data_IF_039677238949
#
_entry.id   IF_039677238949
#
_cell.length_a   1.000
_cell.length_b   1.000
_cell.length_c   1.000
_cell.angle_alpha   90.00
_cell.angle_beta   90.00
_cell.angle_gamma   90.00
#
_symmetry.space_group_name_H-M   'P 1'
#
loop_
_entity.id
_entity.type
_entity.pdbx_description
1 polymer ?
#
# COMPACT_ATOMS: atom_id res chain seq x y z
N UNK A 1 -5.03 8.21 -33.96
CA UNK A 1 -6.08 7.65 -33.60
C UNK A 1 -5.28 6.79 -31.91
N UNK A 2 -4.39 7.01 -31.18
CA UNK A 2 -3.93 6.48 -29.77
C UNK A 2 -4.59 8.10 -29.42
N UNK A 3 -3.56 9.35 -29.41
CA UNK A 3 -4.60 10.60 -29.23
C UNK A 3 -6.09 10.50 -28.54
N UNK A 4 -6.47 9.92 -29.63
CA UNK A 4 -8.39 10.09 -29.83
C UNK A 4 -8.91 8.94 -28.93
N UNK A 5 -7.77 8.26 -28.61
CA UNK A 5 -8.95 7.20 -27.42
C UNK A 5 -8.04 7.57 -26.21
N UNK A 6 -7.33 8.52 -26.14
CA UNK A 6 -6.45 8.92 -24.82
C UNK A 6 -7.56 9.91 -24.64
N UNK A 7 -8.22 10.75 -25.54
CA UNK A 7 -9.18 12.03 -24.95
C UNK A 7 -10.52 11.67 -24.74
N UNK A 8 -10.79 10.53 -24.98
CA UNK A 8 -12.16 9.32 -24.90
C UNK A 8 -11.82 9.23 -23.46
N UNK A 9 -11.00 8.43 -22.82
CA UNK A 9 -10.08 8.24 -21.77
C UNK A 9 -10.52 9.36 -20.72
N UNK A 10 -10.28 10.53 -20.81
CA UNK A 10 -10.11 11.25 -20.08
C UNK A 10 -11.31 11.83 -20.01
N UNK A 11 -11.81 12.25 -21.28
CA UNK A 11 -13.23 12.35 -20.73
C UNK A 11 -14.47 12.13 -19.84
N UNK A 12 -14.01 10.85 -20.39
CA UNK A 12 -14.77 9.20 -19.30
C UNK A 12 -14.59 10.06 -17.32
N UNK A 13 -13.31 9.75 -16.86
CA UNK A 13 -12.63 10.27 -16.00
C UNK A 13 -13.05 11.23 -15.48
N UNK A 14 -13.26 12.83 -16.57
CA UNK A 14 -13.56 13.75 -15.92
C UNK A 14 -14.96 13.78 -15.74
N UNK A 15 -15.55 12.95 -16.41
CA UNK A 15 -17.39 13.03 -16.19
C UNK A 15 -17.75 12.39 -14.63
N UNK A 16 -16.97 11.80 -13.94
CA UNK A 16 -16.73 10.45 -12.86
C UNK A 16 -17.60 9.59 -13.27
N UNK A 17 -16.32 8.97 -14.44
CA UNK A 17 -16.61 7.39 -14.77
C UNK A 17 -15.83 6.83 -14.32
N UNK A 18 -16.15 5.40 -13.48
CA UNK A 18 -15.33 4.66 -12.99
C UNK A 18 -14.54 3.30 -13.58
N UNK A 19 -13.35 3.52 -13.68
CA UNK A 19 -12.53 2.67 -14.45
C UNK A 19 -12.45 1.25 -13.91
N UNK A 20 -12.50 0.39 -14.69
CA UNK A 20 -12.25 -1.38 -14.29
C UNK A 20 -11.66 -1.71 -15.18
N UNK A 21 -11.05 -2.88 -14.70
CA UNK A 21 -9.72 -4.03 -14.65
C UNK A 21 -9.46 -4.23 -16.54
N UNK A 22 -11.02 -4.46 -16.97
CA UNK A 22 -10.85 -4.99 -18.36
C UNK A 22 -10.94 -3.70 -19.27
N UNK A 23 -10.96 -2.71 -18.79
CA UNK A 23 -11.50 -1.18 -19.86
C UNK A 23 -10.33 -1.08 -19.99
N UNK A 24 -10.30 -0.17 -20.96
CA UNK A 24 -8.88 0.33 -21.81
C UNK A 24 -8.14 1.26 -21.23
N UNK A 25 -6.79 1.28 -20.80
CA UNK A 25 -6.17 2.30 -20.34
C UNK A 25 -5.15 2.69 -21.15
N UNK A 26 -4.64 4.20 -21.04
CA UNK A 26 -3.53 4.45 -22.12
C UNK A 26 -2.19 3.61 -20.87
N UNK A 27 -1.00 2.99 -21.40
CA UNK A 27 -0.38 2.92 -21.03
C UNK A 27 0.76 3.04 -19.86
N UNK A 28 1.19 4.81 -19.63
CA UNK A 28 1.64 5.56 -18.97
C UNK A 28 0.52 5.56 -17.89
N UNK A 29 -0.50 5.69 -18.05
CA UNK A 29 -1.46 6.44 -17.12
C UNK A 29 -1.72 4.57 -16.04
N UNK A 30 -1.93 3.64 -16.69
CA UNK A 30 -1.54 2.06 -16.19
C UNK A 30 -0.26 2.33 -15.48
N UNK A 31 1.14 2.51 -15.99
CA UNK A 31 2.25 2.04 -15.81
C UNK A 31 2.53 3.23 -14.01
N UNK A 32 1.78 4.43 -14.42
CA UNK A 32 1.87 5.18 -13.16
C UNK A 32 0.70 4.76 -11.77
N UNK A 33 -0.12 3.99 -12.47
CA UNK A 33 -1.09 3.52 -10.93
C UNK A 33 -0.41 2.24 -10.43
N UNK A 34 0.18 1.39 -11.61
CA UNK A 34 1.19 0.19 -10.47
C UNK A 34 1.92 0.75 -9.77
N UNK A 35 2.69 1.66 -10.35
CA UNK A 35 3.87 2.23 -9.33
C UNK A 35 3.48 3.04 -7.94
N UNK A 36 2.38 3.61 -7.89
CA UNK A 36 1.38 4.19 -7.15
C UNK A 36 0.69 3.02 -6.35
N UNK A 37 0.07 2.16 -6.70
CA UNK A 37 -0.94 1.30 -5.72
C UNK A 37 0.46 0.53 -4.90
N UNK A 38 1.10 0.17 -6.13
CA UNK A 38 2.48 -0.70 -5.50
C UNK A 38 3.01 -0.16 -3.83
N UNK A 39 3.48 1.18 -4.43
CA UNK A 39 4.13 1.53 -3.26
C UNK A 39 3.24 2.34 -1.62
N UNK A 40 1.80 1.96 -1.89
CA UNK A 40 0.49 2.07 -1.15
C UNK A 40 0.48 0.68 0.03
N UNK A 41 0.63 -0.54 -1.64
CA UNK A 41 0.80 -1.93 -0.40
C UNK A 41 2.27 -2.22 0.21
N UNK A 42 3.09 -1.98 -0.48
CA UNK A 42 4.15 -1.81 0.26
C UNK A 42 4.44 -0.84 1.84
N UNK A 43 3.61 0.18 1.65
CA UNK A 43 3.79 1.34 2.93
C UNK A 43 3.07 0.50 4.17
N UNK A 44 1.97 -0.11 3.84
CA UNK A 44 0.81 -1.09 4.93
C UNK A 44 1.75 -2.28 5.23
N UNK A 45 2.65 -2.98 4.50
CA UNK A 45 3.72 -4.10 4.44
C UNK A 45 5.02 -3.49 5.77
N UNK A 46 5.44 -2.97 5.27
CA UNK A 46 6.36 -2.30 5.89
C UNK A 46 6.11 -1.33 7.18
N UNK A 47 4.71 -0.65 7.06
CA UNK A 47 4.62 -0.19 8.54
C UNK A 47 4.23 -1.07 9.76
N UNK A 48 4.24 -2.29 9.19
CA UNK A 48 4.00 -3.16 10.59
C UNK A 48 5.12 -3.87 11.07
N UNK A 49 6.56 -3.63 10.69
CA UNK A 49 7.79 -3.69 11.13
C UNK A 49 7.89 -3.13 12.54
N UNK A 50 7.87 -2.04 12.26
CA UNK A 50 8.07 -0.97 13.82
C UNK A 50 7.05 -1.31 14.61
N UNK A 51 5.59 -1.90 14.71
CA UNK A 51 4.28 -1.75 15.13
C UNK A 51 4.74 -3.45 15.98
N UNK A 52 5.26 -4.52 15.06
CA UNK A 52 5.21 -5.45 15.34
C UNK A 52 5.97 -5.84 16.22
N UNK A 53 7.06 -5.59 16.72
CA UNK A 53 8.11 -5.88 17.97
C UNK A 53 7.69 -4.90 18.80
N UNK A 54 6.78 -4.51 19.28
CA UNK A 54 6.44 -4.02 20.33
C UNK A 54 4.90 -4.92 20.68
N UNK A 55 4.36 -6.05 19.80
CA UNK A 55 3.56 -6.78 20.50
C UNK A 55 3.63 -7.73 21.45
N UNK A 56 4.95 -7.99 22.00
CA UNK A 56 5.52 -9.22 23.04
C UNK A 56 5.86 -7.92 23.85
N UNK A 57 5.80 -6.68 24.15
CA UNK A 57 6.32 -5.97 25.11
C UNK A 57 5.16 -4.66 25.40
N UNK A 58 4.06 -5.18 24.67
CA UNK A 58 2.90 -3.81 25.51
C UNK A 58 2.33 -4.51 26.47
N UNK A 59 2.24 -3.07 27.30
CA UNK A 59 1.92 -2.80 28.65
C UNK A 59 0.63 -3.42 29.04
N UNK A 60 -0.23 -4.09 28.67
CA UNK A 60 -1.54 -5.10 29.53
C UNK A 60 -1.65 -5.72 28.02
N UNK A 61 -2.21 -6.79 28.68
CA UNK A 61 -3.03 -7.48 27.33
C UNK A 61 -4.33 -6.76 26.25
N UNK A 62 -4.80 -6.13 26.87
CA UNK A 62 -5.87 -5.35 26.19
C UNK A 62 -5.28 -4.55 24.83
N UNK A 63 -3.75 -3.91 25.26
CA UNK A 63 -3.39 -3.46 24.32
C UNK A 63 -2.11 -4.04 23.50
N UNK A 64 -1.90 -5.87 23.90
CA UNK A 64 -1.56 -6.46 23.20
C UNK A 64 -2.09 -6.96 22.01
N UNK A 65 -3.64 -7.24 22.38
CA UNK A 65 -4.90 -7.29 21.84
C UNK A 65 -4.87 -6.63 20.42
N UNK A 66 -5.08 -5.06 20.74
CA UNK A 66 -5.48 -3.90 19.95
C UNK A 66 -4.51 -3.83 19.19
N UNK A 67 -2.99 -4.18 19.61
CA UNK A 67 -1.16 -4.14 18.77
C UNK A 67 -1.46 -5.33 17.37
N UNK A 68 -2.25 -6.36 17.91
CA UNK A 68 -1.79 -7.81 17.06
C UNK A 68 -3.37 -7.55 16.13
N UNK A 69 -4.38 -7.05 16.48
CA UNK A 69 -5.15 -6.75 15.46
C UNK A 69 -5.01 -5.51 14.07
N UNK A 70 -4.69 -4.59 14.77
CA UNK A 70 -4.26 -3.65 13.80
C UNK A 70 -3.27 -3.82 12.79
N UNK A 71 -1.82 -4.95 13.03
CA UNK A 71 -1.28 -4.89 12.76
C UNK A 71 -1.40 -6.31 11.76
N UNK A 72 -2.36 -7.14 12.09
CA UNK A 72 -3.21 -8.48 10.78
C UNK A 72 -4.02 -7.58 10.12
N UNK A 73 -4.74 -6.64 10.48
CA UNK A 73 -5.26 -5.63 9.23
C UNK A 73 -4.49 -4.87 8.38
N UNK A 74 -3.19 -4.53 9.14
CA UNK A 74 -2.06 -3.73 7.96
C UNK A 74 -1.69 -5.16 6.76
N UNK A 75 -1.85 -6.15 7.09
CA UNK A 75 -1.03 -7.21 6.69
C UNK A 75 -2.37 -7.39 5.28
N UNK A 76 -3.02 -7.51 6.24
CA UNK A 76 -4.57 -7.84 4.96
C UNK A 76 -4.69 -6.58 4.37
N UNK A 77 -4.73 -5.40 4.45
CA UNK A 77 -4.65 -4.32 3.55
C UNK A 77 -3.86 -4.23 2.44
N UNK A 78 -2.34 -4.79 3.03
CA UNK A 78 -1.47 -5.07 2.09
C UNK A 78 -1.59 -6.32 0.80
N UNK A 79 -2.02 -7.03 1.02
CA UNK A 79 -2.34 -8.17 0.51
C UNK A 79 -3.51 -7.94 -0.92
N UNK A 80 -4.93 -7.14 0.09
CA UNK A 80 -5.78 -6.87 -0.96
C UNK A 80 -5.81 -5.54 -2.09
N UNK A 81 -4.22 -4.71 -1.94
CA UNK A 81 -3.58 -3.92 -2.59
C UNK A 81 -3.01 -4.43 -3.80
N UNK A 82 -1.97 -5.07 -3.32
CA UNK A 82 -1.32 -6.12 -3.97
C UNK A 82 -2.37 -7.01 -5.38
N UNK A 83 -2.97 -7.27 -4.50
CA UNK A 83 -4.11 -8.10 -5.28
C UNK A 83 -4.70 -7.01 -6.68
N UNK A 84 -4.39 -5.46 -6.78
CA UNK A 84 -5.29 -4.32 -7.76
C UNK A 84 -4.00 -4.10 -8.20
N UNK A 85 -2.97 -4.32 -8.37
CA UNK A 85 -1.68 -4.60 -8.91
C UNK A 85 -1.46 -5.34 -9.94
N UNK A 86 -1.92 -6.88 -8.83
CA UNK A 86 -2.14 -8.08 -10.32
C UNK A 86 -3.54 -7.95 -11.41
N UNK A 87 -4.48 -7.36 -10.79
CA UNK A 87 -5.05 -6.88 -11.62
C UNK A 87 -4.82 -6.30 -13.02
N UNK A 88 -3.78 -5.06 -12.95
CA UNK A 88 -3.09 -4.14 -13.55
C UNK A 88 -2.07 -4.87 -14.18
N UNK A 89 -1.64 -6.01 -13.93
CA UNK A 89 -1.16 -6.96 -15.02
C UNK A 89 0.29 -6.90 -14.19
N UNK A 90 0.34 -6.61 -12.93
CA UNK A 90 2.16 -6.78 -12.23
C UNK A 90 1.47 -7.81 -11.24
N UNK A 91 1.96 -9.24 -11.44
CA UNK A 91 2.50 -10.11 -10.28
C UNK A 91 2.74 -9.73 -8.77
N UNK A 92 2.36 -10.08 -7.97
CA UNK A 92 2.21 -10.12 -5.96
C UNK A 92 4.28 -10.14 -5.99
N UNK A 93 4.39 -10.94 -6.55
CA UNK A 93 6.05 -11.80 -6.35
C UNK A 93 6.73 -10.56 -7.17
N UNK A 94 6.45 -9.89 -7.97
CA UNK A 94 7.35 -8.79 -8.75
C UNK A 94 7.41 -7.44 -8.27
N UNK A 95 6.16 -7.07 -7.28
CA UNK A 95 5.97 -6.18 -6.39
C UNK A 95 6.93 -6.30 -5.15
N UNK A 96 6.81 -7.62 -4.22
CA UNK A 96 7.87 -7.69 -3.06
C UNK A 96 9.26 -7.73 -3.27
N UNK A 97 9.79 -8.41 -4.79
CA UNK A 97 11.09 -8.23 -5.06
C UNK A 97 11.20 -7.26 -5.65
N UNK A 98 10.58 -6.02 -6.03
CA UNK A 98 11.02 -4.70 -6.27
C UNK A 98 10.93 -3.62 -5.13
N UNK A 99 10.60 -4.32 -3.76
CA UNK A 99 10.48 -3.73 -2.71
C UNK A 99 11.31 -4.25 -2.12
N UNK A 100 12.00 -5.84 -2.05
CA UNK A 100 13.49 -6.08 -1.38
C UNK A 100 14.23 -6.02 -1.56
N UNK A 101 14.66 -5.45 -3.53
CA UNK A 101 15.62 -4.77 -3.92
C UNK A 101 15.51 -3.26 -3.75
N UNK A 102 14.33 -2.71 -3.43
CA UNK A 102 14.47 -1.34 -3.15
C UNK A 102 14.30 -0.29 -4.43
N UNK A 103 13.70 -0.95 -5.54
CA UNK A 103 13.49 -0.40 -6.61
C UNK A 103 12.18 0.52 -6.45
N UNK A 104 11.11 -0.28 -5.73
CA UNK A 104 10.27 0.40 -5.56
C UNK A 104 10.31 0.64 -3.81
N UNK A 105 9.06 2.16 -3.70
CA UNK A 105 9.54 2.93 -2.49
C UNK A 105 8.26 2.92 -1.45
N UNK A 106 8.50 2.85 -0.50
CA UNK A 106 7.11 2.94 0.80
C UNK A 106 7.14 4.20 0.95
N UNK A 107 6.48 4.50 2.34
CA UNK A 107 6.38 5.46 3.01
C UNK A 107 7.12 6.23 3.58
N UNK A 108 7.83 6.91 4.08
CA UNK A 108 9.57 7.49 5.03
C UNK A 108 9.42 7.28 6.22
N UNK A 109 7.89 7.33 6.51
CA UNK A 109 7.45 7.56 8.74
C UNK A 109 8.03 5.82 8.91
N UNK A 110 8.31 5.25 7.87
CA UNK A 110 8.58 3.12 8.39
C UNK A 110 10.08 3.42 8.51
N UNK A 111 10.88 4.33 8.08
CA UNK A 111 12.47 4.52 8.29
C UNK A 111 12.95 4.60 9.80
N UNK A 112 11.74 5.28 10.87
CA UNK A 112 11.88 5.56 11.85
C UNK A 112 11.97 4.68 13.13
N UNK A 113 12.93 4.45 14.09
CA UNK A 113 12.79 3.01 15.21
C UNK A 113 11.32 3.90 16.19
N UNK A 114 11.18 2.37 16.36
CA UNK A 114 9.97 2.67 17.64
C UNK A 114 11.15 2.39 19.00
N UNK A 115 11.33 3.35 19.62
CA UNK A 115 11.86 3.31 21.03
C UNK A 115 11.59 2.86 21.85
N UNK A 116 10.21 3.47 22.44
CA UNK A 116 9.27 3.32 23.83
C UNK A 116 7.71 2.82 23.12
N UNK A 117 7.26 2.37 24.20
CA UNK A 117 5.71 2.17 23.85
C UNK A 117 4.97 3.11 23.41
N UNK A 118 5.36 4.54 23.84
CA UNK A 118 4.40 5.79 23.24
C UNK A 118 4.77 5.77 22.18
N UNK A 119 5.96 5.60 20.83
CA UNK A 119 5.71 5.67 20.07
C UNK A 119 4.90 4.98 19.16
N UNK A 120 4.15 3.67 19.56
CA UNK A 120 3.20 2.88 19.24
C UNK A 120 1.95 3.79 19.37
N UNK A 121 1.87 4.48 20.34
CA UNK A 121 0.66 5.31 20.41
C UNK A 121 0.56 6.21 19.19
N UNK A 122 2.03 7.29 19.13
CA UNK A 122 2.30 8.29 18.35
C UNK A 122 1.30 7.80 17.07
N UNK A 123 2.40 5.91 16.50
CA UNK A 123 2.18 5.95 15.10
C UNK A 123 0.45 5.79 14.98
N UNK A 124 -0.34 4.98 15.83
CA UNK A 124 -1.90 4.54 15.50
C UNK A 124 -2.99 6.18 15.40
N UNK A 125 -2.07 6.92 15.86
CA UNK A 125 -2.93 8.45 16.32
C UNK A 125 -2.54 9.01 14.63
N UNK A 126 -1.19 9.72 14.77
CA UNK A 126 -0.91 10.57 13.25
C UNK A 126 -0.05 10.08 12.34
N UNK A 127 -0.04 9.00 12.19
CA UNK A 127 0.99 7.99 11.13
C UNK A 127 -0.34 7.30 10.34
#
# INVERSE_FOLDING_TARGET
>A
MVEAREQEFLDYVQGGGQVETDDWLPDEYRARLIKFIEMHGNSELMGVLPEREWILRAPTLQRKLALTAKVQDEVGHSQLIYRVVEDLGKPREQCLDDLISGKSKFHNVFHYPTKTWGDVGVIAWLV
#
